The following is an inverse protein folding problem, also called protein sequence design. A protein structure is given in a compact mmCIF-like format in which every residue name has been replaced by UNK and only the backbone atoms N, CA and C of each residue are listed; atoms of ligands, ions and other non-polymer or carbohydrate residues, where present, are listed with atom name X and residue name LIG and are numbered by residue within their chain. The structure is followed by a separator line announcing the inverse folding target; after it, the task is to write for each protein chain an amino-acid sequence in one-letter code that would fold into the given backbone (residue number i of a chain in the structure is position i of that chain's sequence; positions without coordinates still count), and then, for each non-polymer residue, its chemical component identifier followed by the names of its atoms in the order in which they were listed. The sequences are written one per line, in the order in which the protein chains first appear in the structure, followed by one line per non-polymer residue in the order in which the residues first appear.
data_IF_727420125374
#
_entry.id   IF_727420125374
#
_cell.length_a   1.000
_cell.length_b   1.000
_cell.length_c   1.000
_cell.angle_alpha   90.00
_cell.angle_beta   90.00
_cell.angle_gamma   90.00
#
_symmetry.space_group_name_H-M   'P 1'
#
loop_
_entity.id
_entity.type
_entity.pdbx_description
1 polymer ?
#
# COMPACT_ATOMS: atom_id res chain seq x y z
N UNK A 1 -25.08 -69.04 6.65
CA UNK A 1 -25.41 -67.68 7.74
C UNK A 1 -23.90 -66.97 7.84
N UNK A 2 -22.61 -67.41 7.43
CA UNK A 2 -21.46 -66.93 7.88
C UNK A 2 -20.94 -65.51 7.10
N UNK A 3 -21.69 -65.03 5.75
CA UNK A 3 -21.24 -63.58 4.66
C UNK A 3 -21.18 -62.64 5.26
N UNK A 4 -22.43 -62.11 5.91
CA UNK A 4 -22.51 -60.69 6.15
C UNK A 4 -21.85 -60.08 7.73
N UNK A 5 -21.80 -61.82 8.47
CA UNK A 5 -20.86 -60.95 9.91
C UNK A 5 -19.55 -60.49 9.67
N UNK A 6 -19.28 -60.77 8.66
CA UNK A 6 -17.79 -60.50 7.84
C UNK A 6 -17.33 -59.01 7.93
N UNK A 7 -18.21 -58.89 7.05
CA UNK A 7 -18.77 -57.23 6.43
C UNK A 7 -18.92 -55.79 7.60
N UNK A 8 -20.01 -56.41 8.32
CA UNK A 8 -20.49 -55.60 9.73
C UNK A 8 -19.24 -55.56 10.64
N UNK A 9 -18.01 -56.22 10.80
CA UNK A 9 -16.64 -56.24 11.33
C UNK A 9 -15.91 -55.30 10.89
N UNK A 10 -15.95 -55.28 9.16
CA UNK A 10 -15.04 -54.46 8.92
C UNK A 10 -15.10 -52.95 8.46
N UNK A 11 -16.80 -52.71 8.62
CA UNK A 11 -17.66 -51.10 8.95
C UNK A 11 -17.33 -50.38 10.24
N UNK A 12 -16.96 -51.04 11.48
CA UNK A 12 -16.62 -50.96 12.81
C UNK A 12 -15.02 -50.77 13.03
N UNK A 13 -13.93 -51.02 12.04
CA UNK A 13 -12.50 -50.63 12.23
C UNK A 13 -12.64 -49.87 11.69
N UNK A 14 -12.89 -48.93 10.85
CA UNK A 14 -12.86 -47.25 9.73
C UNK A 14 -13.36 -46.26 10.67
N UNK A 15 -13.94 -47.07 12.09
CA UNK A 15 -14.45 -45.56 12.76
C UNK A 15 -13.21 -45.34 14.03
N UNK A 16 -11.98 -45.66 13.96
CA UNK A 16 -10.97 -45.34 15.45
C UNK A 16 -9.66 -44.99 14.62
N UNK A 17 -9.35 -44.50 13.14
CA UNK A 17 -8.63 -43.60 12.58
C UNK A 17 -8.62 -42.30 13.55
N UNK A 18 -8.61 -41.88 14.49
CA UNK A 18 -7.97 -40.84 15.27
C UNK A 18 -6.47 -40.69 14.24
N UNK A 19 -7.09 -39.45 13.46
CA UNK A 19 -6.09 -39.02 12.83
C UNK A 19 -5.44 -37.90 13.47
N UNK A 20 -4.61 -38.23 14.57
CA UNK A 20 -3.31 -36.88 15.01
C UNK A 20 -2.95 -36.37 14.29
N UNK A 21 -3.81 -34.88 14.12
CA UNK A 21 -3.06 -33.66 13.66
C UNK A 21 -1.98 -33.30 12.47
N UNK A 22 -2.49 -33.83 11.42
CA UNK A 22 -1.60 -32.89 10.15
C UNK A 22 -1.91 -31.96 10.25
N UNK A 23 -3.66 -31.24 11.31
CA UNK A 23 -3.59 -29.90 11.60
C UNK A 23 -2.68 -29.23 12.51
N UNK A 24 -2.52 -29.96 13.57
CA UNK A 24 -1.29 -29.24 14.94
C UNK A 24 0.02 -29.19 14.36
N UNK A 25 0.61 -30.58 13.59
CA UNK A 25 2.04 -30.50 13.03
C UNK A 25 1.41 -29.73 11.74
N UNK A 26 0.85 -28.85 11.20
CA UNK A 26 1.30 -27.92 10.15
C UNK A 26 0.90 -26.50 10.96
N UNK A 27 0.40 -26.61 11.88
CA UNK A 27 0.60 -25.64 12.95
C UNK A 27 1.34 -25.28 13.48
N UNK A 28 2.08 -26.18 13.98
CA UNK A 28 3.91 -26.30 14.79
C UNK A 28 4.35 -25.94 14.07
N UNK A 29 4.87 -26.23 12.51
CA UNK A 29 5.94 -26.05 11.58
C UNK A 29 5.79 -24.35 11.31
N UNK A 30 4.34 -24.17 10.93
CA UNK A 30 4.08 -22.56 10.27
C UNK A 30 4.44 -21.75 12.52
N UNK A 31 4.00 -22.39 12.95
CA UNK A 31 4.52 -21.13 14.04
C UNK A 31 6.43 -21.03 14.51
N UNK A 32 7.17 -21.98 13.57
CA UNK A 32 8.60 -21.63 13.57
C UNK A 32 8.88 -20.38 13.14
N UNK A 33 7.98 -20.23 11.48
CA UNK A 33 8.74 -18.82 10.76
C UNK A 33 8.22 -17.67 11.00
N UNK A 34 8.63 -16.88 10.56
CA UNK A 34 8.54 -15.11 10.51
C UNK A 34 7.33 -15.03 9.06
N UNK A 35 6.06 -14.80 9.44
CA UNK A 35 5.38 -14.53 8.44
C UNK A 35 5.07 -13.21 8.48
N UNK A 36 5.13 -12.28 7.12
CA UNK A 36 4.74 -10.87 7.38
C UNK A 36 3.66 -10.57 6.36
N UNK A 37 2.69 -9.70 6.44
CA UNK A 37 1.40 -9.21 6.09
C UNK A 37 1.96 -9.02 4.94
N UNK A 38 0.66 -9.39 3.40
CA UNK A 38 0.93 -9.03 2.50
C UNK A 38 -0.05 -8.66 2.00
N UNK A 39 -0.01 -7.59 0.72
CA UNK A 39 -0.86 -6.83 0.07
C UNK A 39 -1.95 -6.21 1.29
N UNK A 40 -1.40 -5.55 2.03
CA UNK A 40 -2.60 -4.57 3.11
C UNK A 40 -2.70 -3.47 2.33
N UNK A 41 -2.52 -2.70 1.27
CA UNK A 41 -2.77 -2.08 0.12
C UNK A 41 -2.19 -2.71 -1.28
N UNK A 42 -2.86 -2.75 -2.53
CA UNK A 42 -2.57 -3.55 -3.86
C UNK A 42 -1.63 -2.09 -4.33
N UNK A 43 -1.55 -0.83 -3.88
CA UNK A 43 -0.94 0.29 -4.67
C UNK A 43 -0.13 1.22 -3.74
N UNK A 44 1.01 2.07 -4.38
CA UNK A 44 1.86 2.82 -3.08
C UNK A 44 0.61 3.89 -2.67
N UNK A 45 -0.60 4.06 -3.50
CA UNK A 45 -1.30 5.26 -3.37
C UNK A 45 -3.12 4.53 -2.70
N UNK A 46 -3.54 4.95 -1.88
CA UNK A 46 -5.21 5.14 -1.67
C UNK A 46 -6.08 6.71 -2.30
N UNK A 47 -6.71 6.49 -3.32
CA UNK A 47 -7.22 7.84 -4.03
C UNK A 47 -5.99 8.91 -4.07
N UNK A 48 -5.52 9.97 -3.43
CA UNK A 48 -4.91 11.14 -3.37
C UNK A 48 -3.79 11.14 -2.49
N UNK A 49 -4.19 9.91 -1.68
CA UNK A 49 -3.02 9.83 -0.20
C UNK A 49 -1.99 8.62 -0.87
N UNK A 50 -0.66 8.68 0.30
CA UNK A 50 -0.01 7.57 0.20
C UNK A 50 -0.16 6.18 0.81
N UNK A 51 -0.07 4.96 0.83
CA UNK A 51 -0.35 4.15 0.98
C UNK A 51 0.95 3.60 1.83
N UNK A 52 1.32 2.65 2.97
CA UNK A 52 2.22 1.99 3.71
C UNK A 52 2.77 0.73 2.50
N UNK A 53 1.95 0.35 1.40
CA UNK A 53 2.59 -0.26 0.39
C UNK A 53 3.64 0.38 -0.11
N UNK A 54 4.57 -0.71 -0.19
CA UNK A 54 6.04 -0.61 -0.76
C UNK A 54 6.43 -1.25 -2.34
N UNK A 55 7.09 -0.79 -3.12
CA UNK A 55 7.45 -1.54 -4.37
C UNK A 55 8.86 -2.04 -3.84
N UNK A 56 9.42 -3.40 -4.51
CA UNK A 56 9.95 -4.57 -4.61
C UNK A 56 11.33 -3.50 -4.92
N UNK A 57 12.55 -4.05 -4.53
CA UNK A 57 14.22 -3.63 -4.77
C UNK A 57 14.11 -3.57 -6.19
N UNK A 58 14.47 -2.74 -6.72
CA UNK A 58 14.73 -2.15 -8.10
C UNK A 58 13.69 -1.98 -8.79
N UNK A 59 12.30 -1.96 -8.79
CA UNK A 59 11.37 -1.48 -9.56
C UNK A 59 11.25 0.27 -9.36
N UNK A 60 11.00 0.00 -10.75
CA UNK A 60 10.56 1.33 -11.26
C UNK A 60 8.95 1.89 -11.79
N UNK A 61 8.31 2.60 -10.78
CA UNK A 61 6.82 2.60 -11.18
C UNK A 61 7.08 4.03 -11.77
N UNK A 62 6.15 4.06 -13.16
CA UNK A 62 5.68 5.16 -13.64
C UNK A 62 4.19 5.55 -13.41
N UNK A 63 3.94 6.49 -12.53
CA UNK A 63 2.38 7.13 -12.63
C UNK A 63 1.91 8.66 -13.19
N UNK A 64 0.65 8.03 -13.66
CA UNK A 64 0.36 9.48 -14.26
C UNK A 64 -1.40 9.71 -13.85
N UNK A 65 -1.11 10.64 -12.69
CA UNK A 65 -2.65 11.30 -11.98
C UNK A 65 -3.07 11.68 -13.20
N UNK A 66 -4.35 11.73 -13.01
CA UNK A 66 -5.49 12.56 -14.05
C UNK A 66 -6.28 12.66 -12.89
N UNK A 67 -6.73 14.03 -12.55
CA UNK A 67 -7.63 14.53 -11.86
C UNK A 67 -8.64 15.54 -12.41
N UNK A 68 -9.26 14.72 -13.25
CA UNK A 68 -10.82 15.54 -13.43
C UNK A 68 -11.72 16.74 -13.11
N UNK A 69 -12.37 17.23 -13.15
CA UNK A 69 -13.36 18.78 -12.60
C UNK A 69 -14.55 18.10 -12.15
N UNK A 70 -15.28 19.06 -11.81
CA UNK A 70 -16.60 18.09 -11.36
C UNK A 70 -17.24 18.12 -12.39
N UNK A 71 -18.31 16.80 -11.94
CA UNK A 71 -18.83 16.54 -12.83
C UNK A 71 -20.49 17.70 -13.53
N UNK A 72 -20.48 17.95 -12.55
CA UNK A 72 -21.55 19.29 -12.39
C UNK A 72 -21.33 20.17 -13.29
N UNK A 73 -20.87 20.32 -13.86
CA UNK A 73 -20.47 20.90 -15.26
C UNK A 73 -21.31 20.69 -16.76
N UNK A 74 -21.52 19.76 -16.23
CA UNK A 74 -22.59 19.19 -17.52
C UNK A 74 -21.70 19.13 -18.65
N UNK A 75 -22.33 18.82 -19.96
CA UNK A 75 -22.04 18.90 -21.04
C UNK A 75 -20.97 19.89 -21.98
N UNK A 76 -21.16 21.35 -20.92
CA UNK A 76 -20.27 22.29 -21.59
C UNK A 76 -18.65 22.05 -21.01
N UNK A 77 -18.82 21.81 -19.80
CA UNK A 77 -17.43 21.33 -19.17
C UNK A 77 -16.87 19.85 -19.41
N UNK A 78 -17.53 18.90 -20.60
CA UNK A 78 -17.60 17.86 -20.88
C UNK A 78 -17.69 17.10 -19.66
N UNK A 79 -18.47 17.02 -18.55
CA UNK A 79 -18.22 16.14 -17.49
C UNK A 79 -17.40 16.18 -16.43
N UNK A 80 -16.78 17.31 -16.66
CA UNK A 80 -15.61 17.66 -16.04
C UNK A 80 -13.98 17.04 -16.30
N UNK A 81 -14.24 16.37 -17.43
CA UNK A 81 -13.13 15.95 -18.48
C UNK A 81 -12.14 17.10 -19.03
N UNK A 82 -12.89 18.18 -19.39
CA UNK A 82 -12.28 19.14 -20.53
C UNK A 82 -10.96 19.85 -19.26
N UNK A 83 -11.67 20.21 -17.83
CA UNK A 83 -10.65 21.00 -17.06
C UNK A 83 -9.68 19.76 -16.26
N UNK A 84 -8.91 19.33 -16.45
CA UNK A 84 -8.10 17.88 -15.63
C UNK A 84 -6.27 18.77 -15.41
N UNK A 85 -6.24 18.04 -14.21
CA UNK A 85 -4.96 18.57 -13.64
C UNK A 85 -4.07 17.10 -13.97
N UNK A 86 -2.78 17.23 -14.36
CA UNK A 86 -2.03 15.94 -14.77
C UNK A 86 -0.84 15.88 -13.70
N UNK A 87 -0.63 15.12 -13.30
CA UNK A 87 1.00 14.98 -12.81
C UNK A 87 1.86 13.39 -13.06
N UNK A 88 2.74 13.77 -13.59
CA UNK A 88 3.67 12.40 -13.91
C UNK A 88 4.70 12.10 -12.71
N UNK A 89 4.93 10.99 -12.13
CA UNK A 89 5.74 10.53 -11.73
C UNK A 89 6.50 9.49 -11.76
N UNK A 90 7.75 9.29 -10.75
CA UNK A 90 8.57 8.34 -11.14
C UNK A 90 8.80 7.60 -9.49
N UNK A 91 8.09 6.96 -9.12
CA UNK A 91 8.57 6.24 -8.34
C UNK A 91 9.99 4.67 -8.03
N UNK A 92 11.08 5.12 -7.41
CA UNK A 92 11.43 3.80 -7.29
C UNK A 92 12.64 3.34 -6.22
N UNK A 93 12.52 2.27 -6.08
CA UNK A 93 12.84 1.32 -5.11
C UNK A 93 14.03 0.90 -5.00
N UNK A 94 15.21 1.80 -3.79
CA UNK A 94 16.58 1.76 -4.06
C UNK A 94 16.24 0.37 -3.23
N UNK A 95 15.57 -0.16 -2.34
CA UNK A 95 15.52 -1.73 -1.65
C UNK A 95 14.02 -1.69 -1.38
N UNK A 96 13.53 -3.27 -0.37
CA UNK A 96 12.23 -2.95 -0.17
C UNK A 96 11.95 -2.25 1.08
N UNK A 97 12.52 -1.30 1.35
CA UNK A 97 11.93 -0.70 2.80
C UNK A 97 11.89 1.21 2.49
N UNK A 98 12.63 1.07 1.11
CA UNK A 98 13.10 2.63 0.96
C UNK A 98 12.87 2.56 -0.30
N UNK A 99 11.31 3.50 -0.61
CA UNK A 99 11.10 4.24 -2.29
C UNK A 99 11.44 5.63 -2.30
N UNK A 100 12.02 6.10 -3.50
CA UNK A 100 12.19 7.56 -3.60
C UNK A 100 11.93 7.54 -4.88
N UNK A 101 11.28 9.32 -4.89
CA UNK A 101 10.16 9.62 -6.35
C UNK A 101 10.86 11.02 -6.50
N UNK A 102 9.93 11.04 -7.66
CA UNK A 102 10.39 12.55 -8.51
C UNK A 102 9.12 12.81 -9.11
N UNK A 103 8.32 13.82 -9.31
CA UNK A 103 6.83 14.38 -10.03
C UNK A 103 7.10 15.70 -10.88
N UNK A 104 6.25 15.77 -11.24
CA UNK A 104 5.95 16.89 -12.58
C UNK A 104 4.54 17.20 -12.21
N UNK A 105 3.66 18.18 -12.05
CA UNK A 105 2.23 18.37 -12.28
C UNK A 105 2.31 20.12 -12.89
N UNK A 106 1.02 19.84 -13.95
CA UNK A 106 0.80 20.87 -14.36
C UNK A 106 -0.24 21.66 -13.85
N UNK A 107 -0.46 21.60 -12.50
CA UNK A 107 -1.14 22.25 -11.81
C UNK A 107 0.31 23.49 -11.33
N UNK A 108 0.33 24.77 -11.64
CA UNK A 108 0.87 25.73 -10.53
C UNK A 108 2.21 25.62 -11.13
N UNK A 109 2.64 24.73 -11.99
CA UNK A 109 3.74 24.40 -13.07
C UNK A 109 4.48 23.30 -11.80
N UNK A 110 4.60 22.78 -10.67
CA UNK A 110 4.62 22.19 -9.26
C UNK A 110 5.62 20.66 -10.02
N UNK A 111 6.97 20.92 -9.35
CA UNK A 111 7.71 19.72 -8.98
C UNK A 111 7.63 18.95 -7.70
N UNK A 112 7.79 18.15 -7.68
CA UNK A 112 7.90 17.23 -6.43
C UNK A 112 8.78 16.30 -6.40
N UNK A 113 9.53 15.58 -5.16
CA UNK A 113 10.22 14.82 -4.45
C UNK A 113 9.94 13.94 -3.57
N UNK A 114 10.10 12.88 -3.30
CA UNK A 114 9.07 11.98 -2.15
C UNK A 114 10.51 11.02 -1.57
N UNK A 115 10.36 10.59 -0.35
CA UNK A 115 10.88 9.61 0.25
C UNK A 115 9.82 8.96 0.70
N UNK A 116 9.68 7.79 0.82
CA UNK A 116 9.07 6.48 1.88
C UNK A 116 9.66 5.44 2.11
N UNK A 117 9.84 5.76 3.32
CA UNK A 117 10.45 4.66 4.68
C UNK A 117 9.57 3.57 5.14
N UNK A 118 9.77 2.14 4.53
CA UNK A 118 9.04 1.26 6.22
C UNK A 118 9.73 1.04 7.37
N UNK A 119 9.31 1.25 8.26
CA UNK A 119 10.01 1.58 9.77
C UNK A 119 9.86 0.59 10.32
N UNK A 120 8.36 0.19 10.11
CA UNK A 120 8.13 -1.33 10.76
C UNK A 120 6.84 -2.44 9.53
N UNK A 121 6.70 -3.20 9.62
CA UNK A 121 6.05 -4.46 8.75
C UNK A 121 5.48 -5.33 9.59
N UNK A 122 3.73 -5.37 9.55
CA UNK A 122 3.03 -6.59 10.07
C UNK A 122 3.76 -7.79 10.29
N UNK A 123 3.91 -8.48 11.29
CA UNK A 123 4.28 -10.19 11.02
C UNK A 123 3.39 -10.66 12.32
N UNK A 124 4.04 -12.29 12.04
CA UNK A 124 3.44 -12.78 12.95
C UNK A 124 4.34 -14.23 12.76
N UNK A 125 4.72 -14.98 14.10
CA UNK A 125 5.44 -16.34 14.52
C UNK A 125 6.67 -15.76 15.22
N UNK A 126 7.65 -16.46 14.86
CA UNK A 126 8.81 -16.38 15.91
C UNK A 126 9.52 -14.84 15.73
N UNK A 127 10.18 -14.52 16.81
CA UNK A 127 11.26 -13.22 17.40
C UNK A 127 9.75 -12.23 17.28
N UNK A 128 10.45 -11.11 17.18
CA UNK A 128 9.82 -9.50 17.01
C UNK A 128 8.16 -9.89 16.48
N UNK A 129 6.97 -10.16 16.45
CA UNK A 129 5.54 -9.76 15.86
C UNK A 129 5.38 -8.28 16.06
N UNK A 130 4.90 -7.92 14.73
CA UNK A 130 4.29 -6.46 14.75
C UNK A 130 2.66 -7.06 14.53
N UNK A 131 1.79 -6.21 14.72
CA UNK A 131 0.45 -6.06 14.69
C UNK A 131 -0.08 -5.05 13.54
N UNK A 132 1.39 -4.23 13.38
CA UNK A 132 0.94 -3.22 12.56
C UNK A 132 2.38 -2.92 11.35
N UNK A 133 2.40 -2.02 10.30
CA UNK A 133 2.93 -1.58 9.71
C UNK A 133 2.76 -0.29 9.52
N UNK A 134 4.21 0.21 9.97
CA UNK A 134 4.59 1.72 9.80
C UNK A 134 5.35 1.87 8.61
N UNK A 135 5.34 3.27 8.08
CA UNK A 135 5.96 3.67 7.45
C UNK A 135 6.12 5.08 7.16
N UNK A 136 7.31 5.70 7.28
CA UNK A 136 7.82 7.24 7.38
C UNK A 136 7.81 8.19 5.92
N UNK A 137 6.53 8.57 5.44
CA UNK A 137 6.58 9.58 4.16
C UNK A 137 7.22 10.79 4.40
N UNK A 138 8.25 11.27 3.92
CA UNK A 138 8.32 13.18 3.40
C UNK A 138 8.60 13.15 2.26
N UNK A 139 7.75 14.37 1.74
CA UNK A 139 7.46 15.12 0.95
C UNK A 139 8.13 16.53 0.65
N UNK A 140 8.35 17.06 -0.42
CA UNK A 140 8.84 17.92 -0.77
C UNK A 140 8.29 19.02 -1.95
N UNK A 141 7.85 20.05 -2.45
CA UNK A 141 6.87 20.58 -3.54
C UNK A 141 7.88 22.06 -3.48
N UNK A 142 7.88 22.13 -5.07
CA UNK A 142 8.38 23.64 -5.40
C UNK A 142 7.97 23.92 -6.63
N UNK A 143 7.05 24.93 -6.58
CA UNK A 143 5.94 25.85 -7.34
C UNK A 143 7.09 26.69 -8.67
N UNK A 144 6.75 26.00 -9.31
CA UNK A 144 8.03 26.49 -10.95
C UNK A 144 7.38 28.32 -11.68
N UNK A 145 5.66 28.23 -11.66
CA UNK A 145 5.12 28.90 -12.03
C UNK A 145 5.40 30.68 -11.59
N UNK A 146 5.49 31.56 -12.44
CA UNK A 146 5.99 33.06 -12.38
C UNK A 146 5.54 33.63 -11.68
N UNK A 147 5.57 34.50 -10.18
CA UNK A 147 4.82 35.31 -10.05
C UNK A 147 3.75 36.38 -10.23
N UNK A 148 2.53 36.12 -9.81
CA UNK A 148 1.26 37.19 -10.58
C UNK A 148 1.57 38.73 -10.55
N UNK A 149 2.16 39.33 -9.21
CA UNK A 149 3.20 40.58 -9.16
C UNK A 149 4.41 40.26 -9.29
N UNK A 150 5.15 41.05 -9.94
CA UNK A 150 6.35 40.79 -9.91
C UNK A 150 6.96 42.05 -9.08
N UNK A 151 6.81 43.46 -8.55
CA UNK A 151 6.74 44.29 -8.33
C UNK A 151 6.90 44.26 -7.16
N UNK A 152 6.37 42.96 -6.29
CA UNK A 152 6.68 42.88 -4.42
C UNK A 152 7.66 41.42 -4.31
N UNK A 153 8.49 41.41 -3.41
CA UNK A 153 9.15 41.15 -2.69
C UNK A 153 9.65 39.41 -2.83
N UNK A 154 9.63 38.63 -3.46
CA UNK A 154 8.96 37.54 -4.19
C UNK A 154 10.41 36.78 -3.45
N UNK A 155 9.57 36.05 -2.39
CA UNK A 155 10.92 34.85 -1.52
C UNK A 155 10.26 33.84 -2.07
N UNK A 156 12.15 33.01 -2.65
CA UNK A 156 12.05 31.58 -2.89
C UNK A 156 11.66 30.60 -2.01
N UNK A 157 11.43 31.00 -0.20
CA UNK A 157 10.90 30.28 0.30
C UNK A 157 9.05 30.03 0.26
N UNK A 158 8.95 31.14 -0.51
CA UNK A 158 7.45 31.15 -0.63
C UNK A 158 6.87 30.14 -2.15
N UNK A 159 7.34 29.34 -2.02
CA UNK A 159 7.80 28.21 -3.44
C UNK A 159 7.85 26.95 -2.63
N UNK A 160 8.11 26.81 -1.84
CA UNK A 160 8.73 25.60 -1.35
C UNK A 160 7.33 25.23 -0.01
N UNK A 161 7.35 23.77 -0.15
CA UNK A 161 6.27 22.70 0.48
C UNK A 161 6.33 22.08 1.14
N UNK A 162 6.34 21.30 2.10
CA UNK A 162 6.88 20.24 2.72
C UNK A 162 5.83 19.06 3.67
N UNK A 163 5.85 18.02 3.67
CA UNK A 163 5.16 17.32 4.52
C UNK A 163 5.68 16.02 5.00
N UNK A 164 5.64 15.67 6.22
CA UNK A 164 6.13 14.50 7.24
C UNK A 164 5.19 13.82 7.16
N UNK A 165 5.23 12.82 7.73
CA UNK A 165 3.73 12.26 7.47
C UNK A 165 3.79 10.69 7.72
N UNK A 166 3.56 9.76 9.05
CA UNK A 166 3.89 8.78 9.66
C UNK A 166 2.39 7.42 9.21
N UNK A 167 2.69 7.18 8.16
CA UNK A 167 1.81 5.85 8.02
C UNK A 167 1.09 4.72 8.52
N UNK A 168 0.33 4.65 9.53
CA UNK A 168 0.17 3.42 10.28
C UNK A 168 -0.76 2.48 9.89
N UNK A 169 -0.59 0.82 9.41
CA UNK A 169 -1.67 0.32 8.99
C UNK A 169 -1.46 -1.20 9.24
N UNK A 170 -3.21 -1.55 9.34
CA UNK A 170 -2.91 -2.75 9.77
C UNK A 170 -3.96 -3.62 8.99
N UNK A 171 -3.18 -5.03 8.43
CA UNK A 171 -4.50 -5.72 7.57
C UNK A 171 -5.10 -6.64 8.49
N UNK A 172 -6.38 -6.67 8.58
CA UNK A 172 -7.26 -7.75 10.12
C UNK A 172 -7.48 -8.92 9.21
N UNK A 173 -7.65 -8.52 7.70
CA UNK A 173 -8.29 -9.83 6.99
C UNK A 173 -7.86 -9.82 5.26
N UNK A 174 -8.43 -10.82 4.60
CA UNK A 174 -8.23 -10.21 3.21
C UNK A 174 -8.82 -9.13 2.65
N UNK A 175 -10.14 -8.80 3.35
CA UNK A 175 -11.32 -7.76 3.01
C UNK A 175 -11.35 -6.52 3.66
N UNK A 176 -10.13 -6.47 4.52
CA UNK A 176 -10.33 -5.15 5.62
C UNK A 176 -8.99 -4.96 5.70
N UNK A 177 -8.23 -3.89 5.27
CA UNK A 177 -7.23 -3.29 5.74
C UNK A 177 -7.79 -1.70 5.85
N UNK A 178 -7.24 -1.24 7.26
CA UNK A 178 -7.01 0.04 7.92
C UNK A 178 -5.78 0.80 7.74
N UNK A 179 -5.85 1.52 7.39
CA UNK A 179 -4.58 2.90 7.92
C UNK A 179 -5.15 4.36 7.94
N UNK A 180 -4.43 4.93 8.80
CA UNK A 180 -3.98 6.34 9.64
C UNK A 180 -2.82 6.91 9.24
N UNK A 181 -2.90 7.73 8.75
CA UNK A 181 -2.19 8.62 8.10
C UNK A 181 -2.51 10.13 8.74
#
# INVERSE_FOLDING_TARGET
MNKYFIFIGLAFISFTALGQDIDDLMDSELSESKEYAMATFKSTHIINSHSVAQLKKNHLNFLIYHRFGAITGGIDKFFGIDNANMRLGFEYAVNDWLTIGIGRSNFEKTYDGLIKMRLLRQSKGKGFSSPVTISYLATSEIVSKKFDDPNRTNYFSSRISYIYQLLIARKFNENLSLQLM
#
